data_IF_696469554805
#
_entry.id   IF_696469554805
#
_cell.length_a   1.000
_cell.length_b   1.000
_cell.length_c   1.000
_cell.angle_alpha   90.00
_cell.angle_beta   90.00
_cell.angle_gamma   90.00
#
_symmetry.space_group_name_H-M   'P 1'
#
loop_
_entity.id
_entity.type
_entity.pdbx_description
1 polymer ?
#
# COMPACT_ATOMS: atom_id res chain seq x y z
N UNK A 1 -20.89 -13.83 -21.74
CA UNK A 1 -19.73 -14.86 -22.19
C UNK A 1 -18.43 -13.78 -22.43
N UNK A 2 -18.50 -12.53 -23.03
CA UNK A 2 -17.37 -11.35 -22.27
C UNK A 2 -16.06 -11.33 -21.17
N UNK A 3 -17.08 -11.15 -20.08
CA UNK A 3 -16.67 -11.44 -18.90
C UNK A 3 -15.55 -12.40 -18.87
N UNK A 4 -16.44 -13.99 -18.99
CA UNK A 4 -15.29 -15.43 -18.50
C UNK A 4 -14.14 -14.62 -19.59
N UNK A 5 -14.28 -14.51 -20.89
CA UNK A 5 -13.20 -14.36 -21.33
C UNK A 5 -11.86 -13.24 -21.21
N UNK A 6 -12.38 -12.49 -20.35
CA UNK A 6 -11.74 -11.33 -19.81
C UNK A 6 -10.64 -12.10 -18.81
N UNK A 7 -11.18 -13.22 -17.64
CA UNK A 7 -10.41 -13.68 -17.16
C UNK A 7 -9.51 -14.74 -17.96
N UNK A 8 -9.84 -15.08 -18.96
CA UNK A 8 -8.85 -16.15 -19.82
C UNK A 8 -7.58 -15.04 -20.44
N UNK A 9 -8.50 -13.96 -20.96
CA UNK A 9 -7.25 -12.82 -21.48
C UNK A 9 -6.22 -11.98 -19.87
N UNK A 10 -6.97 -12.33 -18.33
CA UNK A 10 -5.79 -11.80 -17.84
C UNK A 10 -4.93 -13.13 -17.11
N UNK A 11 -5.58 -14.64 -17.59
CA UNK A 11 -4.67 -16.18 -17.06
C UNK A 11 -3.94 -15.78 -18.32
N UNK A 12 -3.50 -15.13 -19.69
CA UNK A 12 -2.69 -15.48 -20.86
C UNK A 12 -1.89 -14.49 -20.58
N UNK A 13 -2.05 -13.11 -19.49
CA UNK A 13 -1.11 -11.65 -19.27
C UNK A 13 0.01 -12.61 -18.22
N UNK A 14 -0.97 -13.74 -17.06
CA UNK A 14 -0.01 -14.05 -16.43
C UNK A 14 1.02 -15.54 -16.66
N UNK A 15 0.76 -16.04 -17.79
CA UNK A 15 1.12 -17.17 -18.22
C UNK A 15 2.62 -16.40 -19.18
N UNK A 16 2.29 -15.26 -20.39
CA UNK A 16 3.19 -14.42 -20.40
C UNK A 16 4.58 -14.08 -19.44
N UNK A 17 3.92 -13.75 -18.38
CA UNK A 17 4.53 -12.58 -17.46
C UNK A 17 5.73 -14.34 -16.67
N UNK A 18 4.90 -15.48 -16.33
CA UNK A 18 5.60 -16.82 -15.64
C UNK A 18 6.73 -16.94 -17.15
N UNK A 19 6.72 -16.48 -18.73
CA UNK A 19 7.74 -17.22 -19.15
C UNK A 19 8.63 -16.17 -18.91
N UNK A 20 7.99 -14.93 -18.87
CA UNK A 20 9.33 -13.83 -19.24
C UNK A 20 10.16 -14.09 -17.50
N UNK A 21 9.34 -14.62 -16.52
CA UNK A 21 10.21 -14.78 -15.22
C UNK A 21 10.83 -16.03 -15.40
N UNK A 22 10.43 -16.84 -15.61
CA UNK A 22 10.97 -18.55 -16.13
C UNK A 22 12.35 -18.25 -17.44
N UNK A 23 12.07 -17.63 -17.98
CA UNK A 23 13.20 -17.79 -19.10
C UNK A 23 14.51 -16.95 -18.61
N UNK A 24 14.34 -15.22 -17.72
CA UNK A 24 14.77 -14.69 -16.99
C UNK A 24 15.49 -15.43 -16.17
N UNK A 25 15.00 -16.08 -15.30
CA UNK A 25 15.40 -16.86 -13.90
C UNK A 25 16.39 -17.83 -14.58
N UNK A 26 16.28 -18.56 -15.31
CA UNK A 26 16.93 -19.72 -16.35
C UNK A 26 18.32 -18.45 -16.72
N UNK A 27 18.40 -17.53 -17.51
CA UNK A 27 19.45 -16.70 -18.11
C UNK A 27 20.37 -16.24 -17.13
N UNK A 28 19.62 -15.46 -15.98
CA UNK A 28 20.31 -14.71 -15.08
C UNK A 28 20.68 -15.27 -13.43
N UNK A 29 20.08 -16.91 -13.41
CA UNK A 29 19.95 -17.18 -11.96
C UNK A 29 18.98 -16.30 -10.53
N UNK A 30 18.87 -15.14 -11.21
CA UNK A 30 18.12 -14.40 -9.90
C UNK A 30 17.21 -14.95 -9.56
N UNK A 31 17.67 -15.34 -8.15
CA UNK A 31 16.22 -15.69 -7.17
C UNK A 31 15.09 -15.30 -7.20
N UNK A 32 15.37 -14.19 -7.08
CA UNK A 32 14.39 -12.59 -6.54
C UNK A 32 12.84 -12.98 -7.71
N UNK A 33 13.11 -14.11 -8.91
CA UNK A 33 12.26 -14.66 -9.64
C UNK A 33 11.17 -15.38 -9.69
N UNK A 34 12.05 -15.99 -8.57
CA UNK A 34 11.24 -17.23 -8.07
C UNK A 34 9.76 -17.17 -7.35
N UNK A 35 9.28 -16.13 -6.90
CA UNK A 35 8.08 -16.04 -6.28
C UNK A 35 7.19 -15.42 -6.95
N UNK A 36 7.85 -14.49 -8.19
CA UNK A 36 6.35 -13.35 -9.21
C UNK A 36 6.21 -14.61 -10.21
N UNK A 37 7.48 -15.76 -10.08
CA UNK A 37 6.96 -16.78 -11.58
C UNK A 37 5.58 -17.70 -10.85
N UNK A 38 5.83 -18.04 -9.38
CA UNK A 38 4.80 -18.76 -8.83
C UNK A 38 3.52 -18.33 -8.50
N UNK A 39 3.50 -16.86 -8.30
CA UNK A 39 2.49 -16.04 -8.05
C UNK A 39 2.06 -15.95 -9.93
N UNK A 40 2.62 -15.76 -10.64
CA UNK A 40 1.83 -16.27 -11.93
C UNK A 40 1.78 -17.21 -12.64
N UNK A 41 1.79 -18.20 -12.05
CA UNK A 41 1.37 -19.62 -12.20
C UNK A 41 0.30 -19.85 -11.53
N UNK A 42 0.14 -19.17 -10.41
CA UNK A 42 -1.07 -19.18 -9.25
C UNK A 42 -2.49 -18.96 -9.86
N UNK A 43 -1.85 -17.45 -10.45
CA UNK A 43 -2.73 -16.79 -11.17
C UNK A 43 -3.34 -16.85 -12.05
N UNK A 44 -2.63 -17.85 -13.10
CA UNK A 44 -3.27 -18.22 -14.34
C UNK A 44 -3.74 -19.03 -14.15
N UNK A 45 -3.48 -20.47 -13.21
CA UNK A 45 -4.55 -21.11 -12.51
C UNK A 45 -5.49 -20.62 -12.25
N UNK A 46 -5.90 -19.86 -11.10
CA UNK A 46 -7.01 -19.18 -10.88
C UNK A 46 -7.78 -18.35 -11.62
N UNK A 47 -7.54 -17.97 -12.79
CA UNK A 47 -8.39 -17.02 -13.62
C UNK A 47 -8.71 -17.77 -15.07
N UNK A 48 -7.62 -19.04 -14.99
CA UNK A 48 -8.29 -20.04 -15.86
C UNK A 48 -9.41 -20.87 -15.57
N UNK A 49 -9.60 -21.18 -14.42
CA UNK A 49 -10.54 -21.96 -13.54
C UNK A 49 -11.70 -20.80 -13.62
N UNK A 50 -12.00 -19.77 -13.18
CA UNK A 50 -12.46 -18.80 -13.30
C UNK A 50 -13.34 -18.24 -14.89
N UNK A 51 -12.71 -18.34 -15.55
CA UNK A 51 -12.72 -18.53 -16.97
C UNK A 51 -13.55 -19.28 -17.76
N UNK A 52 -13.41 -20.53 -17.34
CA UNK A 52 -13.75 -21.77 -17.55
C UNK A 52 -15.00 -21.94 -16.73
N UNK A 53 -15.47 -22.04 -15.40
CA UNK A 53 -16.71 -21.95 -14.73
C UNK A 53 -17.89 -22.18 -15.44
N UNK A 54 -18.02 -20.81 -16.21
CA UNK A 54 -19.38 -21.07 -16.99
C UNK A 54 -19.94 -22.29 -17.82
N UNK A 55 -18.79 -22.97 -18.59
CA UNK A 55 -18.60 -23.90 -19.07
C UNK A 55 -18.56 -25.08 -18.69
N UNK A 56 -17.83 -25.47 -17.54
CA UNK A 56 -17.66 -26.53 -16.48
C UNK A 56 -19.56 -26.59 -16.04
N UNK A 57 -20.11 -25.57 -15.29
CA UNK A 57 -21.31 -25.53 -14.71
C UNK A 57 -20.58 -26.11 -13.08
N UNK A 58 -21.87 -25.54 -12.50
CA UNK A 58 -21.98 -25.67 -11.00
C UNK A 58 -21.59 -27.82 -10.72
N UNK A 59 -20.80 -27.86 -9.98
CA UNK A 59 -20.66 -29.80 -9.94
C UNK A 59 -19.16 -29.63 -9.58
N UNK A 60 -18.88 -31.00 -9.21
CA UNK A 60 -18.17 -31.85 -8.99
C UNK A 60 -16.41 -31.30 -9.48
N UNK A 61 -16.44 -30.88 -10.66
CA UNK A 61 -15.49 -31.09 -11.53
C UNK A 61 -15.04 -29.76 -11.17
N UNK A 62 -15.54 -28.77 -10.83
CA UNK A 62 -15.38 -27.00 -10.88
C UNK A 62 -15.11 -26.76 -9.46
N UNK A 63 -15.73 -27.52 -8.42
CA UNK A 63 -15.68 -27.44 -7.17
C UNK A 63 -13.83 -27.91 -7.19
N UNK A 64 -13.67 -29.50 -7.57
CA UNK A 64 -12.39 -29.87 -6.89
C UNK A 64 -11.31 -29.27 -7.94
N UNK A 65 -11.93 -28.62 -9.35
CA UNK A 65 -10.88 -27.66 -9.64
C UNK A 65 -10.71 -26.16 -8.55
N UNK A 66 -11.26 -25.70 -7.62
CA UNK A 66 -11.45 -24.40 -6.83
C UNK A 66 -11.36 -24.90 -5.92
N UNK A 67 -10.64 -25.96 -5.17
CA UNK A 67 -10.07 -26.07 -3.76
C UNK A 67 -8.30 -25.41 -4.21
N UNK A 68 -7.69 -26.02 -4.96
CA UNK A 68 -6.20 -25.64 -4.97
C UNK A 68 -6.55 -24.35 -5.20
N UNK A 69 -6.85 -23.67 -5.42
CA UNK A 69 -7.30 -21.65 -5.69
C UNK A 69 -7.13 -21.50 -4.24
N UNK A 70 -8.11 -21.58 -3.60
CA UNK A 70 -7.79 -21.19 -1.89
C UNK A 70 -6.42 -21.72 -1.39
N UNK A 71 -5.98 -23.09 -1.37
CA UNK A 71 -4.93 -23.72 -0.84
C UNK A 71 -3.59 -22.99 -1.31
N UNK A 72 -3.61 -22.38 -2.64
CA UNK A 72 -2.31 -21.99 -3.02
C UNK A 72 -2.28 -20.68 -2.96
N UNK A 73 -2.93 -19.98 -2.59
CA UNK A 73 -3.45 -18.45 -2.74
C UNK A 73 -2.94 -17.81 -0.86
N UNK A 74 -3.66 -19.19 -0.08
CA UNK A 74 -3.15 -18.95 1.56
C UNK A 74 -1.59 -19.04 1.68
N UNK A 75 -1.19 -19.61 1.00
CA UNK A 75 0.41 -19.92 0.82
C UNK A 75 1.15 -18.68 0.35
N UNK A 76 1.00 -18.91 -0.99
CA UNK A 76 2.05 -17.77 -1.59
C UNK A 76 1.44 -16.44 -1.59
N UNK A 77 0.32 -15.61 -1.79
CA UNK A 77 0.14 -14.46 -1.12
C UNK A 77 0.80 -14.50 -0.25
N UNK A 78 0.76 -14.73 1.24
CA UNK A 78 2.23 -14.49 2.18
C UNK A 78 3.58 -14.37 1.91
N UNK A 79 4.20 -15.04 1.44
CA UNK A 79 5.35 -15.34 0.62
C UNK A 79 5.86 -13.95 0.20
N UNK A 80 4.97 -13.22 -0.41
CA UNK A 80 5.34 -11.86 -0.74
C UNK A 80 5.89 -11.16 0.16
N UNK A 81 5.51 -11.13 1.71
CA UNK A 81 6.44 -10.63 2.60
C UNK A 81 7.92 -10.61 2.43
N UNK A 82 8.23 -12.04 2.80
CA UNK A 82 10.09 -12.20 2.45
C UNK A 82 10.64 -11.81 1.54
N UNK A 83 9.82 -11.96 0.34
CA UNK A 83 10.53 -11.30 -1.17
C UNK A 83 10.79 -9.96 -1.09
N UNK A 84 9.67 -8.89 -0.49
CA UNK A 84 10.04 -7.58 -0.44
C UNK A 84 10.98 -7.42 0.53
N UNK A 85 11.11 -8.12 1.75
CA UNK A 85 12.29 -7.97 2.31
C UNK A 85 13.61 -8.64 1.76
N UNK A 86 13.46 -9.50 0.89
CA UNK A 86 15.08 -9.44 0.38
C UNK A 86 15.11 -8.57 -1.12
N UNK A 87 14.35 -8.05 -1.53
CA UNK A 87 14.44 -6.73 -2.28
C UNK A 87 14.89 -5.95 -1.51
N UNK A 88 14.28 -5.26 -0.28
CA UNK A 88 14.59 -4.64 0.37
C UNK A 88 16.49 -4.38 0.38
N UNK A 89 16.80 -5.99 1.03
CA UNK A 89 18.16 -5.75 1.38
C UNK A 89 18.74 -5.72 0.07
N UNK A 90 18.38 -6.07 -1.14
CA UNK A 90 19.10 -5.95 -2.81
C UNK A 90 19.15 -4.36 -2.84
N UNK A 91 18.07 -3.73 -2.62
CA UNK A 91 18.16 -2.52 -3.17
C UNK A 91 18.67 -1.61 -1.84
N UNK A 92 19.36 -2.34 -1.17
CA UNK A 92 20.62 -1.36 0.00
C UNK A 92 19.56 -0.55 1.17
N UNK A 93 17.82 -0.78 1.39
CA UNK A 93 17.74 -0.41 2.49
C UNK A 93 18.22 -0.27 3.75
N UNK A 94 18.54 0.57 4.62
CA UNK A 94 18.92 0.06 5.74
C UNK A 94 18.65 -0.57 7.05
N UNK A 95 16.87 -0.42 6.80
CA UNK A 95 16.77 -1.19 8.32
C UNK A 95 16.51 -2.54 7.92
N UNK A 96 16.81 -3.00 6.69
CA UNK A 96 16.38 -4.26 5.94
C UNK A 96 17.60 -5.60 6.25
N UNK A 97 18.80 -5.38 6.35
CA UNK A 97 19.48 -6.29 7.44
C UNK A 97 19.41 -6.37 8.98
N UNK A 98 18.83 -5.88 9.36
CA UNK A 98 18.64 -5.66 11.20
C UNK A 98 17.72 -7.00 11.30
N UNK A 99 18.67 -7.11 12.85
CA UNK A 99 17.71 -8.58 13.42
C UNK A 99 16.39 -8.18 13.27
N UNK A 100 15.73 -7.30 13.81
CA UNK A 100 14.44 -6.60 14.18
C UNK A 100 13.27 -6.91 12.82
N UNK A 101 14.21 -6.67 11.56
CA UNK A 101 13.65 -6.96 10.57
C UNK A 101 13.48 -8.17 10.11
N UNK A 102 14.17 -9.23 10.40
CA UNK A 102 13.77 -10.34 10.29
C UNK A 102 12.93 -10.77 10.69
N UNK A 103 13.53 -10.48 11.88
CA UNK A 103 12.28 -11.04 12.77
C UNK A 103 10.66 -10.67 12.43
N UNK A 104 10.03 -9.42 12.36
CA UNK A 104 9.37 -9.24 11.97
C UNK A 104 8.77 -9.90 10.84
N UNK A 105 9.57 -9.89 9.89
CA UNK A 105 9.28 -10.67 8.72
C UNK A 105 9.12 -12.16 8.83
N UNK A 106 9.67 -12.93 9.56
CA UNK A 106 9.24 -13.90 9.72
C UNK A 106 7.82 -14.57 10.76
N UNK A 107 7.62 -13.55 11.68
CA UNK A 107 6.92 -13.12 12.12
C UNK A 107 5.68 -13.10 11.52
N UNK A 108 5.44 -12.19 10.73
CA UNK A 108 4.41 -11.37 10.11
C UNK A 108 3.89 -12.38 8.79
N UNK A 109 4.83 -13.06 8.35
CA UNK A 109 4.85 -14.37 7.32
C UNK A 109 3.98 -15.64 7.98
N UNK A 110 4.78 -15.90 9.23
CA UNK A 110 3.89 -17.17 9.90
C UNK A 110 2.58 -16.92 10.36
N UNK A 111 2.45 -15.22 11.04
CA UNK A 111 0.44 -15.21 10.93
C UNK A 111 -0.35 -15.31 9.60
N UNK A 112 0.23 -14.50 8.71
CA UNK A 112 -0.08 -14.95 7.17
C UNK A 112 -0.84 -16.12 6.85
N UNK A 113 0.06 -16.55 6.74
CA UNK A 113 0.24 -18.35 6.57
C UNK A 113 -1.06 -18.70 7.51
N UNK A 114 -0.63 -18.86 8.42
CA UNK A 114 -1.46 -19.51 9.49
C UNK A 114 -2.70 -19.17 9.44
N UNK A 115 -3.12 -17.88 9.50
CA UNK A 115 -4.55 -16.99 8.85
C UNK A 115 -5.16 -17.61 7.91
N UNK A 116 -4.71 -17.29 6.93
CA UNK A 116 -5.04 -17.80 5.24
C UNK A 116 -5.17 -19.38 5.54
N UNK A 117 -4.53 -20.09 6.10
CA UNK A 117 -5.15 -21.36 5.97
C UNK A 117 -6.08 -22.13 6.83
N UNK A 118 -6.23 -21.29 8.05
CA UNK A 118 -6.94 -21.26 8.90
C UNK A 118 -8.50 -21.24 8.35
N UNK A 119 -8.42 -20.02 7.74
CA UNK A 119 -9.66 -19.32 6.74
C UNK A 119 -9.92 -20.22 5.58
N UNK A 120 -9.11 -20.16 4.50
CA UNK A 120 -9.28 -20.31 3.39
C UNK A 120 -9.05 -21.72 2.62
N UNK A 121 -8.57 -22.90 3.75
CA UNK A 121 -8.39 -24.32 3.63
C UNK A 121 -9.03 -24.93 4.56
N UNK A 122 -8.73 -24.73 5.98
CA UNK A 122 -9.48 -25.39 7.23
C UNK A 122 -11.09 -25.16 7.15
N UNK A 123 -11.14 -23.98 7.00
CA UNK A 123 -12.81 -23.70 7.07
C UNK A 123 -13.18 -23.45 5.35
N UNK A 124 -12.77 -23.92 4.77
CA UNK A 124 -12.56 -24.12 3.23
C UNK A 124 -14.42 -24.40 2.94
N UNK A 125 -15.40 -23.70 3.11
CA UNK A 125 -16.37 -23.77 2.43
C UNK A 125 -17.19 -23.27 1.11
N UNK A 126 -17.24 -24.46 0.25
CA UNK A 126 -17.06 -23.52 -1.39
C UNK A 126 -18.84 -23.72 -1.81
N UNK A 127 -19.07 -22.56 -2.59
CA UNK A 127 -20.44 -21.99 -2.81
C UNK A 127 -20.20 -21.30 -4.50
N UNK A 128 -21.17 -22.14 -4.93
CA UNK A 128 -21.57 -21.52 -6.87
C UNK A 128 -21.65 -20.30 -6.20
N UNK A 129 -21.52 -19.57 -6.85
CA UNK A 129 -21.37 -17.78 -7.02
C UNK A 129 -21.54 -17.04 -8.37
N UNK A 130 -22.88 -16.76 -9.17
CA UNK A 130 -22.77 -15.70 -10.29
C UNK A 130 -22.63 -14.54 -10.28
N UNK A 131 -21.58 -14.41 -11.04
CA UNK A 131 -21.14 -12.78 -11.35
C UNK A 131 -21.04 -12.60 -12.55
N UNK A 132 -21.56 -11.51 -13.01
CA UNK A 132 -21.70 -11.04 -14.58
C UNK A 132 -21.32 -12.35 -15.58
N UNK A 133 -22.08 -12.91 -15.43
CA UNK A 133 -22.55 -13.90 -16.29
C UNK A 133 -21.38 -15.05 -16.15
N UNK A 134 -20.61 -14.89 -15.26
CA UNK A 134 -19.36 -15.95 -14.74
C UNK A 134 -19.99 -16.98 -13.64
N UNK A 135 -19.48 -17.96 -13.64
CA UNK A 135 -19.79 -19.30 -12.42
C UNK A 135 -18.73 -19.27 -11.49
N UNK A 136 -18.43 -19.21 -10.76
CA UNK A 136 -17.10 -19.23 -9.61
C UNK A 136 -17.45 -19.89 -8.59
N UNK A 137 -16.52 -21.23 -7.41
CA UNK A 137 -17.09 -20.96 -5.96
C UNK A 137 -16.21 -20.33 -5.37
N UNK A 138 -16.90 -19.48 -4.58
CA UNK A 138 -16.33 -18.66 -3.82
C UNK A 138 -16.52 -19.55 -2.16
N UNK A 139 -15.74 -19.08 -0.81
CA UNK A 139 -15.88 -19.64 0.67
C UNK A 139 -16.45 -18.94 1.18
N UNK A 140 -17.52 -19.92 1.10
CA UNK A 140 -19.01 -19.37 1.73
C UNK A 140 -19.01 -19.34 3.69
N UNK A 141 -17.63 -19.49 3.98
CA UNK A 141 -17.17 -19.21 5.12
C UNK A 141 -16.25 -18.35 5.68
N UNK A 142 -16.22 -17.27 4.80
CA UNK A 142 -15.58 -16.27 4.94
C UNK A 142 -15.70 -15.62 5.68
N UNK A 143 -15.30 -14.99 6.62
CA UNK A 143 -15.07 -13.93 7.79
C UNK A 143 -14.55 -12.65 7.20
N UNK A 144 -14.67 -11.98 7.98
CA UNK A 144 -14.32 -10.26 7.89
C UNK A 144 -12.47 -10.41 7.89
N UNK A 145 -11.93 -11.78 8.80
CA UNK A 145 -10.00 -12.13 8.76
C UNK A 145 -9.81 -12.37 7.43
N UNK A 146 -10.57 -12.78 6.36
CA UNK A 146 -9.99 -13.29 5.19
C UNK A 146 -9.34 -12.40 4.49
N UNK A 147 -9.36 -10.90 4.28
CA UNK A 147 -8.64 -9.68 3.69
C UNK A 147 -6.85 -9.79 4.45
N UNK A 148 -7.28 -10.48 5.69
CA UNK A 148 -6.18 -10.15 6.98
C UNK A 148 -4.26 -10.62 6.20
N UNK A 149 -4.17 -11.61 5.74
CA UNK A 149 -3.38 -11.90 4.93
C UNK A 149 -2.52 -10.99 3.43
N UNK A 150 -3.47 -10.31 2.48
CA UNK A 150 -3.31 -9.59 1.61
C UNK A 150 -3.13 -8.71 2.45
N UNK A 151 -3.94 -8.33 2.83
CA UNK A 151 -3.73 -6.89 3.81
C UNK A 151 -2.39 -6.46 4.29
N UNK A 152 -1.53 -7.74 5.07
CA UNK A 152 -0.40 -7.20 5.67
C UNK A 152 0.86 -7.37 4.46
N UNK A 153 0.64 -8.50 3.48
CA UNK A 153 1.56 -8.96 2.34
C UNK A 153 1.75 -7.46 1.57
N UNK A 154 0.66 -7.01 1.58
CA UNK A 154 0.55 -5.87 0.43
C UNK A 154 0.82 -4.48 0.95
N UNK A 155 0.54 -4.34 2.42
CA UNK A 155 1.54 -3.29 2.84
C UNK A 155 2.35 -3.35 3.16
N UNK A 156 3.44 -4.47 3.12
CA UNK A 156 4.97 -4.87 3.29
C UNK A 156 5.14 -5.12 1.93
N UNK A 157 4.62 -4.75 0.79
CA UNK A 157 5.16 -4.92 -0.70
C UNK A 157 4.77 -3.19 -0.80
N UNK A 158 3.83 -2.44 -0.23
CA UNK A 158 3.98 -0.95 -0.26
C UNK A 158 4.81 -0.37 0.42
N UNK A 159 5.40 -0.43 1.61
CA UNK A 159 6.16 -0.23 2.51
C UNK A 159 7.55 0.01 1.96
N UNK A 160 7.92 -1.25 1.45
CA UNK A 160 8.78 -1.44 0.57
C UNK A 160 9.29 -1.17 -0.69
N UNK A 161 8.16 -0.62 -1.30
CA UNK A 161 8.33 -0.02 -2.77
C UNK A 161 8.23 1.96 -2.54
N UNK A 162 7.90 1.99 -1.39
CA UNK A 162 8.13 3.33 -0.75
C UNK A 162 9.84 3.55 -0.38
N UNK A 163 10.56 2.32 0.31
CA UNK A 163 11.62 2.56 0.74
C UNK A 163 12.56 2.22 -1.00
N UNK A 164 12.83 1.66 -0.92
CA UNK A 164 12.96 1.41 -2.64
C UNK A 164 13.08 2.90 -3.74
N UNK A 165 11.65 3.36 -3.57
CA UNK A 165 11.82 4.73 -4.24
C UNK A 165 12.83 5.37 -3.41
N UNK A 166 12.75 6.08 -2.43
CA UNK A 166 13.76 6.88 -1.24
C UNK A 166 15.17 6.57 -1.48
N UNK A 167 15.54 5.29 -1.90
CA UNK A 167 16.97 4.39 -1.81
C UNK A 167 17.43 4.87 -3.36
N UNK A 168 16.75 4.72 -4.38
CA UNK A 168 17.12 4.36 -5.61
C UNK A 168 16.55 5.54 -6.58
N UNK A 169 15.81 5.73 -6.47
CA UNK A 169 14.72 6.76 -6.96
C UNK A 169 13.64 5.65 -8.10
N UNK A 170 13.32 4.38 -7.70
CA UNK A 170 12.94 3.51 -8.76
C UNK A 170 11.29 3.33 -7.89
N UNK A 171 10.28 3.98 -8.70
CA UNK A 171 8.98 3.87 -8.11
C UNK A 171 8.20 2.61 -8.81
N UNK A 172 8.64 2.02 -10.16
CA UNK A 172 7.13 1.39 -10.42
C UNK A 172 6.52 0.11 -9.20
N UNK A 173 7.26 -0.68 -7.95
CA UNK A 173 7.04 -1.35 -7.26
C UNK A 173 6.26 -0.70 -6.28
N UNK A 174 6.38 0.67 -6.13
CA UNK A 174 5.51 1.00 -4.93
C UNK A 174 4.12 1.47 -5.78
N UNK A 175 4.47 2.04 -7.12
CA UNK A 175 2.99 2.37 -8.21
C UNK A 175 2.34 1.09 -8.33
N UNK A 176 2.76 0.31 -8.83
CA UNK A 176 2.08 -1.09 -8.79
C UNK A 176 1.27 -1.97 -7.75
N UNK A 177 1.75 -1.55 -6.51
CA UNK A 177 1.42 -2.20 -5.23
C UNK A 177 0.26 -1.13 -5.06
N UNK A 178 0.45 0.37 -5.26
CA UNK A 178 -0.57 1.10 -4.90
C UNK A 178 -1.90 0.66 -5.66
N UNK A 179 -1.92 0.78 -6.94
CA UNK A 179 -2.71 0.07 -7.80
C UNK A 179 -3.76 -1.00 -7.34
N UNK A 180 -2.96 -2.39 -6.69
CA UNK A 180 -2.93 -3.43 -6.48
C UNK A 180 -4.07 -3.32 -5.14
N UNK A 181 -3.44 -2.23 -4.21
CA UNK A 181 -4.67 -2.21 -2.81
C UNK A 181 -5.94 -1.47 -3.16
N UNK A 182 -5.99 -0.34 -4.63
CA UNK A 182 -7.15 0.32 -5.27
C UNK A 182 -8.27 -1.28 -5.60
N UNK A 183 -7.35 -1.86 -5.98
CA UNK A 183 -8.20 -2.79 -7.23
C UNK A 183 -8.53 -3.68 -5.90
N UNK A 184 -8.07 -4.46 -5.09
CA UNK A 184 -8.08 -5.32 -3.90
C UNK A 184 -9.64 -4.53 -3.65
N UNK A 185 -9.52 -3.35 -2.50
CA UNK A 185 -10.69 -2.80 -1.92
C UNK A 185 -11.59 -2.79 -3.07
N UNK A 186 -11.87 -2.72 -4.43
CA UNK A 186 -13.40 -2.79 -5.45
C UNK A 186 -13.17 -4.73 -5.79
N UNK A 187 -12.57 -5.33 -5.51
CA UNK A 187 -12.83 -7.07 -6.09
C UNK A 187 -13.93 -7.13 -5.03
N UNK A 188 -14.48 -6.84 -4.19
CA UNK A 188 -15.75 -7.75 -3.72
C UNK A 188 -16.87 -7.35 -4.42
N UNK A 189 -16.95 -6.39 -5.20
CA UNK A 189 -18.21 -5.87 -6.08
C UNK A 189 -17.45 -5.92 -7.26
N UNK A 190 -16.34 -5.90 -7.66
CA UNK A 190 -16.08 -6.39 -9.26
C UNK A 190 -14.37 -7.26 -9.36
N UNK A 191 -14.92 -8.38 -8.98
CA UNK A 191 -14.09 -9.51 -8.85
C UNK A 191 -12.57 -9.36 -9.86
N UNK A 192 -12.89 -8.71 -11.26
CA UNK A 192 -12.55 -8.87 -12.67
C UNK A 192 -11.46 -7.43 -11.64
N UNK A 193 -11.64 -6.77 -11.50
CA UNK A 193 -10.85 -5.61 -10.77
C UNK A 193 -9.64 -6.32 -9.82
N UNK A 194 -9.88 -6.78 -8.84
CA UNK A 194 -8.92 -7.20 -8.45
C UNK A 194 -7.82 -8.33 -9.05
N UNK A 195 -8.12 -9.15 -10.11
CA UNK A 195 -7.39 -9.86 -10.74
C UNK A 195 -6.45 -9.13 -11.67
N UNK A 196 -7.30 -8.22 -12.09
CA UNK A 196 -6.27 -7.34 -12.83
C UNK A 196 -4.95 -6.60 -12.03
N UNK A 197 -5.61 -5.84 -10.72
CA UNK A 197 -4.51 -5.70 -10.29
C UNK A 197 -3.67 -6.61 -9.79
N UNK A 198 -4.04 -7.87 -9.66
CA UNK A 198 -2.63 -8.92 -9.78
C UNK A 198 -1.72 -9.37 -10.38
N UNK A 199 -2.67 -8.91 -11.75
CA UNK A 199 -1.65 -9.05 -12.82
C UNK A 199 -0.91 -7.70 -12.78
N UNK A 200 -0.74 -6.50 -12.60
CA UNK A 200 -0.63 -5.31 -12.63
C UNK A 200 0.56 -5.47 -11.40
N UNK A 201 0.23 -5.83 -10.51
CA UNK A 201 1.41 -6.35 -9.23
C UNK A 201 2.35 -7.07 -10.14
N UNK A 202 2.21 -8.23 -10.14
CA UNK A 202 2.87 -9.04 -10.72
C UNK A 202 4.03 -9.18 -11.55
N UNK A 203 3.37 -7.84 -12.74
CA UNK A 203 4.40 -7.11 -13.71
C UNK A 203 5.44 -6.48 -12.93
N UNK A 204 4.83 -5.80 -11.98
CA UNK A 204 6.16 -4.79 -10.88
C UNK A 204 6.85 -5.54 -10.09
N UNK A 205 6.47 -6.75 -9.86
CA UNK A 205 7.14 -7.30 -9.03
C UNK A 205 8.21 -8.30 -9.64
N UNK A 206 8.25 -8.62 -10.89
CA UNK A 206 9.02 -9.29 -12.27
C UNK A 206 9.84 -8.13 -12.98
N UNK A 207 9.35 -6.83 -12.76
CA UNK A 207 10.18 -6.14 -13.21
C UNK A 207 11.61 -5.48 -12.38
N UNK A 208 10.73 -5.13 -11.39
CA UNK A 208 11.86 -4.65 -9.75
C UNK A 208 12.85 -5.97 -9.81
N UNK A 209 12.54 -7.05 -9.51
CA UNK A 209 13.04 -8.04 -9.53
C UNK A 209 14.57 -8.31 -10.76
N UNK A 210 14.12 -7.65 -11.92
CA UNK A 210 14.96 -7.77 -13.15
C UNK A 210 16.02 -6.34 -13.13
N UNK A 211 15.37 -5.19 -12.94
CA UNK A 211 15.89 -4.34 -12.52
C UNK A 211 17.10 -4.14 -11.23
N UNK A 212 17.08 -4.83 -10.39
CA UNK A 212 17.97 -5.12 -9.52
C UNK A 212 19.00 -6.18 -10.05
N UNK A 213 18.65 -6.55 -10.49
CA UNK A 213 20.04 -7.22 -10.98
C UNK A 213 20.70 -6.38 -11.85
N UNK A 214 20.74 -5.57 -12.29
CA UNK A 214 21.34 -4.32 -13.71
C UNK A 214 21.38 -3.22 -12.74
N UNK A 215 21.05 -2.38 -11.72
CA UNK A 215 20.55 -1.62 -11.01
C UNK A 215 21.98 -0.41 -10.82
N UNK A 216 22.12 0.15 -11.92
CA UNK A 216 23.33 1.25 -11.87
C UNK A 216 23.57 2.34 -10.21
N UNK A 217 24.12 2.86 -9.77
CA UNK A 217 23.90 3.10 -8.26
C UNK A 217 23.03 4.88 -9.06
N UNK A 218 21.42 4.59 -8.84
CA UNK A 218 20.83 5.84 -9.19
C UNK A 218 20.77 5.87 -7.54
N UNK A 219 20.99 7.91 -7.98
CA UNK A 219 21.18 8.34 -6.91
C UNK A 219 19.95 8.83 -6.10
N UNK A 220 20.10 8.62 -4.54
CA UNK A 220 18.73 8.55 -3.71
C UNK A 220 17.95 10.02 -3.73
N UNK A 221 16.99 9.85 -3.47
CA UNK A 221 16.03 10.85 -3.64
C UNK A 221 16.76 12.21 -2.16
N UNK A 222 16.79 13.24 -3.13
CA UNK A 222 17.70 14.51 -2.60
C UNK A 222 16.16 14.68 -0.97
N UNK A 223 17.52 14.39 0.34
CA UNK A 223 16.39 14.52 1.16
C UNK A 223 15.72 16.33 1.19
N UNK A 224 15.95 17.35 0.89
CA UNK A 224 14.94 18.19 -0.20
C UNK A 224 13.57 18.09 -0.34
N UNK A 225 13.77 16.93 -1.37
CA UNK A 225 12.72 16.71 -2.19
C UNK A 225 11.92 15.72 -1.38
N UNK A 226 12.29 14.99 -0.18
CA UNK A 226 11.63 14.28 0.38
C UNK A 226 10.74 14.78 1.24
N UNK A 227 11.66 15.90 2.00
CA UNK A 227 10.88 16.66 2.65
C UNK A 227 9.08 17.46 2.02
N UNK A 228 9.64 18.06 1.01
CA UNK A 228 9.09 18.55 0.26
C UNK A 228 7.84 17.41 0.18
N UNK A 229 7.61 16.42 -0.59
CA UNK A 229 6.50 15.06 -0.75
C UNK A 229 6.04 14.72 0.30
N UNK A 230 6.76 14.85 1.79
CA UNK A 230 6.29 14.51 3.19
C UNK A 230 5.36 15.64 3.58
N UNK A 231 5.29 16.80 3.04
CA UNK A 231 4.78 17.60 3.33
C UNK A 231 3.22 17.99 2.73
N UNK A 232 3.31 17.56 1.53
CA UNK A 232 2.79 17.77 0.39
C UNK A 232 1.24 16.57 0.59
N UNK A 233 2.05 15.23 0.98
CA UNK A 233 1.14 14.11 1.37
C UNK A 233 0.54 14.48 2.63
N UNK A 234 1.01 14.63 3.73
CA UNK A 234 0.41 15.13 4.60
C UNK A 234 -0.87 16.09 4.97
N UNK A 235 -0.98 17.10 3.92
CA UNK A 235 -1.24 17.71 3.56
C UNK A 235 -2.49 17.64 2.21
N UNK A 236 -2.92 15.99 2.04
CA UNK A 236 -3.30 15.26 0.55
C UNK A 236 -4.43 14.49 2.13
N UNK A 237 -3.45 13.52 2.03
CA UNK A 237 -3.92 12.47 3.47
C UNK A 237 -5.33 12.91 4.23
N UNK A 238 -4.97 14.07 4.68
CA UNK A 238 -5.54 14.64 6.36
C UNK A 238 -6.92 14.62 5.34
N UNK A 239 -7.16 15.54 4.79
CA UNK A 239 -8.28 15.62 4.47
C UNK A 239 -9.06 14.68 3.47
N UNK A 240 -8.48 13.77 2.91
CA UNK A 240 -9.01 12.61 2.47
C UNK A 240 -9.83 11.54 4.05
N UNK A 241 -8.87 11.82 5.01
CA UNK A 241 -9.19 10.86 6.27
C UNK A 241 -10.26 11.37 7.06
N UNK A 242 -10.21 13.21 7.08
CA UNK A 242 -11.28 13.62 7.29
C UNK A 242 -12.55 12.98 6.33
N UNK A 243 -12.88 13.08 5.12
CA UNK A 243 -13.62 12.91 4.36
C UNK A 243 -14.06 11.40 4.41
N UNK A 244 -13.41 10.59 4.87
CA UNK A 244 -13.56 8.54 5.45
C UNK A 244 -14.22 8.68 6.40
N UNK A 245 -14.03 9.46 7.81
CA UNK A 245 -14.09 8.93 9.07
C UNK A 245 -15.68 10.14 9.18
N UNK A 246 -16.06 11.29 8.77
CA UNK A 246 -16.69 12.42 9.22
C UNK A 246 -17.50 12.41 8.18
N UNK A 247 -17.76 11.40 6.72
CA UNK A 247 -18.71 11.03 5.87
C UNK A 247 -19.35 10.29 5.93
N UNK A 248 -20.49 9.85 6.88
CA UNK A 248 -21.08 8.32 7.02
C UNK A 248 -21.52 7.67 5.75
N UNK A 249 -21.90 8.35 4.62
CA UNK A 249 -21.99 7.53 3.53
C UNK A 249 -21.59 8.66 2.67
N UNK A 250 -20.24 8.12 1.63
CA UNK A 250 -20.31 8.50 0.51
C UNK A 250 -20.93 8.41 -1.16
N UNK A 251 -21.23 9.24 -1.89
CA UNK A 251 -21.80 8.76 -3.00
C UNK A 251 -21.64 7.58 -3.62
N UNK A 252 -22.17 6.71 -4.17
CA UNK A 252 -21.37 5.65 -5.25
C UNK A 252 -20.70 6.62 -6.35
N UNK A 253 -19.58 5.73 -7.11
CA UNK A 253 -18.86 6.44 -8.05
C UNK A 253 -19.11 5.13 -8.94
N UNK A 254 -19.66 5.18 -10.29
CA UNK A 254 -19.64 4.33 -11.38
C UNK A 254 -20.68 2.46 -10.59
N UNK A 255 -21.35 2.47 -9.60
CA UNK A 255 -21.46 1.54 -8.86
C UNK A 255 -20.69 1.25 -7.75
N UNK A 256 -19.52 1.62 -7.55
CA UNK A 256 -18.32 1.81 -6.32
C UNK A 256 -18.62 2.20 -5.19
N UNK A 257 -18.53 1.92 -3.80
CA UNK A 257 -18.52 2.40 -2.78
C UNK A 257 -17.22 3.75 -2.77
N UNK A 258 -17.89 5.28 -2.77
CA UNK A 258 -16.42 5.87 -2.70
C UNK A 258 -15.63 6.24 -1.45
N UNK A 259 -16.55 5.81 -0.56
CA UNK A 259 -15.75 5.34 1.28
C UNK A 259 -14.45 4.58 0.97
N UNK A 260 -14.96 3.41 0.68
CA UNK A 260 -14.08 2.38 0.39
C UNK A 260 -12.92 2.49 -0.89
N UNK A 261 -13.33 3.45 -1.45
CA UNK A 261 -11.53 4.10 -2.51
C UNK A 261 -11.37 4.62 -1.94
N UNK A 262 -11.92 5.76 -1.41
CA UNK A 262 -11.29 6.85 -0.34
C UNK A 262 -10.24 6.67 0.51
N UNK A 263 -10.66 5.04 1.43
CA UNK A 263 -10.02 4.66 2.69
C UNK A 263 -8.77 3.89 2.24
N UNK A 264 -8.71 3.43 1.00
CA UNK A 264 -7.61 2.71 0.26
C UNK A 264 -7.01 3.44 0.07
N UNK A 265 -6.62 4.85 -0.89
CA UNK A 265 -6.30 5.81 -0.92
C UNK A 265 -5.43 6.61 0.23
N UNK A 266 -6.08 6.89 1.20
CA UNK A 266 -5.88 7.21 2.71
C UNK A 266 -4.68 5.83 2.84
N UNK A 267 -4.81 4.72 3.39
CA UNK A 267 -4.00 3.79 3.73
C UNK A 267 -2.45 4.11 2.80
N UNK A 268 -2.49 4.09 1.59
CA UNK A 268 -1.43 4.61 0.65
C UNK A 268 -0.69 5.80 1.19
N UNK A 269 -1.38 6.42 1.11
CA UNK A 269 -0.91 7.96 1.31
C UNK A 269 -0.48 8.13 3.21
N UNK A 270 -0.65 7.41 4.29
CA UNK A 270 -0.19 6.98 5.72
C UNK A 270 0.75 6.28 5.02
N UNK A 271 1.12 5.44 4.51
CA UNK A 271 1.98 4.15 4.67
C UNK A 271 3.13 5.25 4.04
N UNK A 272 3.25 6.16 2.58
CA UNK A 272 3.49 6.55 2.57
C UNK A 272 4.44 8.13 3.30
N UNK A 273 3.57 8.71 4.06
CA UNK A 273 3.98 9.88 4.99
C UNK A 273 4.58 9.16 5.87
N UNK A 274 4.03 7.93 6.54
CA UNK A 274 5.13 7.25 7.70
C UNK A 274 6.30 7.29 7.20
N UNK A 275 6.74 5.98 6.28
CA UNK A 275 8.37 5.87 5.82
C UNK A 275 8.77 7.33 5.26
N UNK A 276 8.10 8.41 4.68
CA UNK A 276 8.86 9.35 4.46
C UNK A 276 9.23 10.02 5.48
N UNK A 277 8.29 10.08 6.74
CA UNK A 277 8.60 10.98 7.94
C UNK A 277 9.79 9.92 8.78
N UNK A 278 9.42 8.65 9.10
CA UNK A 278 11.02 7.94 9.94
C UNK A 278 12.16 8.49 8.61
N UNK A 279 12.32 8.73 7.38
CA UNK A 279 13.32 8.31 6.90
C UNK A 279 14.08 9.95 6.81
N UNK A 280 13.20 11.02 6.88
CA UNK A 280 13.61 12.13 6.81
C UNK A 280 13.85 12.90 8.12
N UNK A 281 13.26 12.32 9.47
CA UNK A 281 13.61 13.06 10.80
C UNK A 281 14.19 11.68 11.51
N UNK A 282 14.50 10.59 11.09
CA UNK A 282 15.08 9.33 11.94
C UNK A 282 14.16 9.40 13.57
N UNK A 283 14.55 8.39 13.98
CA UNK A 283 14.17 7.32 15.23
C UNK A 283 14.85 7.47 16.28
N UNK A 284 14.48 7.95 17.33
CA UNK A 284 13.07 9.01 17.61
C UNK A 284 13.49 10.31 16.70
N UNK A 285 12.47 11.23 16.16
CA UNK A 285 12.67 12.19 15.36
C UNK A 285 13.65 13.38 15.84
N UNK A 286 14.36 13.63 15.49
CA UNK A 286 15.87 15.20 15.32
C UNK A 286 14.96 16.42 14.34
N UNK A 287 14.79 16.96 15.34
CA UNK A 287 14.94 18.74 14.88
C UNK A 287 13.91 19.74 15.85
N UNK A 288 13.36 20.37 15.62
CA UNK A 288 12.30 21.49 16.56
C UNK A 288 10.93 20.83 16.39
N UNK A 289 10.77 21.73 18.02
CA UNK A 289 9.67 20.43 18.69
C UNK A 289 8.42 20.49 17.21
N UNK A 290 7.99 20.77 16.47
CA UNK A 290 7.12 20.97 15.47
C UNK A 290 7.45 20.01 14.31
N UNK A 291 8.57 19.76 14.03
CA UNK A 291 9.29 18.41 13.36
C UNK A 291 9.46 17.13 13.91
N UNK A 292 9.07 17.29 15.38
CA UNK A 292 9.23 16.22 16.49
C UNK A 292 7.70 15.64 16.42
N UNK A 293 7.08 16.64 16.92
CA UNK A 293 5.54 16.20 16.74
C UNK A 293 5.01 15.45 15.29
N UNK A 294 4.96 16.41 14.43
CA UNK A 294 4.19 15.22 13.18
C UNK A 294 4.97 13.88 12.89
N UNK A 295 6.26 13.86 13.37
CA UNK A 295 6.78 12.27 13.01
C UNK A 295 6.42 11.66 14.16
N UNK A 296 6.00 11.93 15.25
CA UNK A 296 6.23 11.34 16.40
C UNK A 296 4.78 10.81 16.39
N UNK A 297 3.54 11.67 15.44
CA UNK A 297 1.98 11.67 15.42
C UNK A 297 1.98 10.43 14.32
N UNK A 298 2.96 10.40 13.29
CA UNK A 298 3.06 9.28 12.11
C UNK A 298 3.13 7.88 12.76
N UNK A 299 3.90 7.84 13.94
CA UNK A 299 4.83 6.52 14.60
C UNK A 299 3.55 5.76 15.56
N UNK A 300 2.95 6.61 15.79
CA UNK A 300 1.39 6.46 17.19
C UNK A 300 0.51 5.65 15.87
N UNK A 301 0.24 6.85 14.55
CA UNK A 301 -1.08 6.22 14.07
C UNK A 301 -0.72 4.87 13.18
N UNK A 302 0.29 4.62 13.04
CA UNK A 302 0.40 3.54 11.94
C UNK A 302 -0.13 2.10 12.95
N UNK A 303 0.88 1.87 13.88
CA UNK A 303 0.33 0.73 14.77
C UNK A 303 -1.16 0.75 15.44
N UNK A 304 -1.43 2.47 15.44
CA UNK A 304 -3.00 2.56 15.92
C UNK A 304 -3.96 1.80 14.86
N UNK A 305 -3.91 2.72 13.65
CA UNK A 305 -4.18 2.25 12.64
C UNK A 305 -3.98 0.34 12.25
N UNK A 306 -3.32 0.05 12.30
CA UNK A 306 -3.12 -1.38 11.96
C UNK A 306 -3.85 -2.39 13.28
N UNK A 307 -3.46 -1.77 14.51
CA UNK A 307 -4.09 -2.36 15.66
C UNK A 307 -5.92 -2.09 15.26
N UNK A 308 -6.56 -1.24 15.24
CA UNK A 308 -7.81 -0.69 15.04
C UNK A 308 -8.09 -2.08 13.82
N UNK A 309 -7.69 -2.18 12.28
CA UNK A 309 -7.92 -3.30 11.23
C UNK A 309 -8.19 -4.38 12.13
N UNK A 310 -7.26 -4.71 12.83
CA UNK A 310 -6.74 -6.11 13.27
C UNK A 310 -7.59 -6.49 14.31
N UNK A 311 -8.01 -5.60 15.24
CA UNK A 311 -8.82 -5.76 15.80
C UNK A 311 -10.73 -5.63 15.46
N UNK A 312 -11.15 -5.04 14.65
CA UNK A 312 -12.44 -4.64 13.33
C UNK A 312 -12.36 -6.58 12.95
N UNK A 313 -11.14 -6.77 12.16
CA UNK A 313 -11.21 -8.39 11.72
C UNK A 313 -11.16 -8.98 12.32
N UNK A 314 -10.55 -9.53 13.47
CA UNK A 314 -11.24 -10.72 14.59
C UNK A 314 -12.17 -10.87 15.76
N UNK A 315 -13.33 -9.68 15.24
CA UNK A 315 -14.35 -9.61 15.90
C UNK A 315 -14.44 -9.87 17.24
N UNK A 316 -13.59 -9.84 17.63
CA UNK A 316 -13.13 -10.02 19.37
C UNK A 316 -13.58 -9.14 20.36
N UNK A 317 -13.65 -8.52 19.97
CA UNK A 317 -14.14 -6.66 20.42
C UNK A 317 -14.54 -5.64 19.55
N UNK A 318 -16.04 -5.43 18.92
CA UNK A 318 -16.40 -4.80 18.03
C UNK A 318 -16.15 -3.17 18.72
N UNK A 319 -16.53 -2.95 20.22
CA UNK A 319 -16.07 -2.04 21.32
C UNK A 319 -14.56 -1.85 21.44
N UNK A 320 -13.40 -2.29 21.03
CA UNK A 320 -11.85 -2.61 21.37
C UNK A 320 -11.61 -1.67 19.63
N UNK A 321 -11.91 -2.49 18.84
CA UNK A 321 -12.01 -1.38 17.23
C UNK A 321 -12.07 0.07 16.89
N UNK A 322 -13.41 -0.03 17.73
CA UNK A 322 -14.43 0.99 18.12
C UNK A 322 -13.52 2.26 19.02
N UNK A 323 -13.49 1.42 19.80
CA UNK A 323 -12.03 2.65 20.36
C UNK A 323 -10.55 2.91 20.33
N UNK A 324 -10.20 1.87 19.17
CA UNK A 324 -9.01 2.73 18.79
C UNK A 324 -9.17 3.37 17.55
N UNK A 325 -10.01 3.11 16.62
CA UNK A 325 -10.66 3.90 15.94
C UNK A 325 -11.39 5.34 16.07
N UNK A 326 -11.75 5.36 17.31
CA UNK A 326 -11.99 7.15 18.18
C UNK A 326 -10.39 7.49 18.74
N UNK A 327 -9.88 6.30 19.04
CA UNK A 327 -7.93 6.72 19.70
C UNK A 327 -7.66 7.42 17.96
N UNK A 328 -7.64 6.92 17.19
CA UNK A 328 -7.17 7.79 15.86
C UNK A 328 -7.83 8.77 15.83
N UNK A 329 -9.21 8.88 15.73
CA UNK A 329 -9.97 9.64 15.16
C UNK A 329 -9.07 10.92 15.84
N UNK A 330 -8.49 10.70 17.40
CA UNK A 330 -8.59 12.05 18.16
C UNK A 330 -7.63 12.36 17.82
N UNK A 331 -6.20 11.44 18.41
CA UNK A 331 -4.97 12.15 17.97
C UNK A 331 -5.30 12.45 16.78
N UNK A 332 -5.38 12.20 15.62
CA UNK A 332 -6.04 12.79 14.05
C UNK A 332 -6.07 14.34 14.52
N UNK A 333 -7.01 14.53 15.29
CA UNK A 333 -7.82 15.46 15.34
C UNK A 333 -6.93 16.61 16.04
N UNK A 334 -6.32 16.30 17.08
CA UNK A 334 -5.07 16.82 18.33
C UNK A 334 -4.10 17.41 17.08
N UNK A 335 -3.71 16.61 16.23
CA UNK A 335 -2.63 16.67 15.77
C UNK A 335 -3.07 17.55 14.41
N UNK A 336 -4.08 17.73 13.70
CA UNK A 336 -4.75 18.76 12.94
C UNK A 336 -5.07 19.81 13.77
N UNK A 337 -5.02 19.61 14.68
CA UNK A 337 -5.53 21.12 15.53
C UNK A 337 -3.96 22.09 16.10
N UNK A 338 -3.06 21.02 16.18
CA UNK A 338 -1.91 21.52 16.13
C UNK A 338 -1.06 22.42 15.59
N UNK A 339 -1.50 21.14 14.16
CA UNK A 339 -0.84 21.73 12.89
C UNK A 339 -1.12 23.46 12.43
N UNK A 340 -2.60 23.58 12.46
CA UNK A 340 -3.67 24.57 12.58
C UNK A 340 -3.10 25.68 12.65
N UNK A 341 -2.75 25.43 14.07
CA UNK A 341 -2.38 26.62 15.19
C UNK A 341 -0.72 26.94 14.34
N UNK A 342 -0.34 26.03 14.11
CA UNK A 342 1.30 26.78 13.75
C UNK A 342 1.23 27.27 12.70
N UNK A 343 0.51 26.49 11.59
CA UNK A 343 0.39 27.38 10.23
C UNK A 343 -0.19 29.23 10.34
N UNK A 344 -1.22 29.18 11.10
CA UNK A 344 -1.94 30.46 11.27
C UNK A 344 -0.76 31.42 12.29
N UNK A 345 -0.30 30.65 12.63
CA UNK A 345 0.98 31.74 13.69
C UNK A 345 2.08 31.98 12.65
N UNK A 346 2.65 31.28 12.10
CA UNK A 346 3.71 31.43 11.04
C UNK A 346 3.09 32.39 9.76
N UNK A 347 2.11 32.49 9.33
CA UNK A 347 1.45 33.38 8.45
C UNK A 347 1.65 34.80 9.23
N UNK A 348 0.98 35.09 10.19
CA UNK A 348 0.85 36.36 10.91
C UNK A 348 2.39 36.72 10.91
N UNK A 349 3.44 35.74 11.47
CA UNK A 349 4.98 36.29 11.71
C UNK A 349 5.45 36.92 10.05
N UNK A 350 5.06 36.24 9.03
CA UNK A 350 5.40 36.97 7.61
C UNK A 350 4.81 37.96 7.14
N UNK A 351 3.54 37.93 7.62
CA UNK A 351 2.46 39.42 7.43
C UNK A 351 2.55 40.46 8.20
N UNK A 352 3.46 40.05 9.15
CA UNK A 352 4.08 41.30 10.18
C UNK A 352 5.42 41.87 9.43
N UNK A 353 4.73 42.64 8.21
CA UNK A 353 6.08 43.86 7.71
C UNK A 353 6.22 44.66 8.85
N UNK A 354 7.35 44.44 9.44
CA UNK A 354 7.89 45.60 10.38
C UNK A 354 7.61 46.67 9.72
N UNK A 355 7.00 47.80 10.15
CA UNK A 355 7.11 49.16 9.20
C UNK A 355 8.88 49.52 9.67
N UNK A 356 9.46 49.35 8.24
CA UNK A 356 10.48 49.92 7.98
C UNK A 356 11.02 51.10 8.50
N UNK A 357 11.88 51.34 9.99
CA UNK A 357 12.62 52.70 9.78
C UNK A 357 12.16 53.70 9.03
N UNK A 358 11.36 54.84 9.33
CA UNK A 358 11.29 55.95 8.52
C UNK A 358 11.91 56.03 7.87
N UNK A 359 12.80 56.22 6.31
CA UNK A 359 13.63 56.42 5.30
C UNK A 359 14.11 57.80 5.63
N UNK A 360 15.01 57.47 6.47
CA UNK A 360 15.82 58.92 7.16
C UNK A 360 16.43 59.49 5.44
N UNK A 361 15.49 60.65 5.11
CA UNK A 361 16.05 61.88 4.32
C UNK A 361 17.35 62.47 4.49
N UNK A 362 17.73 61.70 3.58
CA UNK A 362 19.73 62.20 3.73
C UNK A 362 19.09 63.41 2.72
N UNK A 363 18.74 64.62 3.20
CA UNK A 363 19.02 65.61 2.55
C UNK A 363 20.60 66.10 1.58
N UNK A 364 20.52 65.91 0.46
CA UNK A 364 21.17 66.51 -1.05
C UNK A 364 21.44 67.85 -0.14
N UNK A 365 22.70 68.06 0.48
CA UNK A 365 23.22 69.64 0.39
C UNK A 365 24.27 69.21 -1.34
N UNK A 366 23.48 70.27 -2.16
CA UNK A 366 24.44 70.48 -3.27
C UNK A 366 25.28 71.52 -2.83
N UNK A 367 26.75 71.19 -3.40
CA UNK A 367 27.69 71.90 -3.47
C UNK A 367 27.58 73.18 -4.63
N UNK A 368 28.28 74.38 -4.35
CA UNK A 368 27.91 74.99 -5.87
C UNK A 368 29.58 74.65 -6.44
N UNK A 369 29.68 74.06 -7.95
CA UNK A 369 30.57 74.44 -8.63
C UNK A 369 31.43 75.39 -8.93
N UNK A 370 32.40 75.57 -8.29
CA UNK A 370 33.82 76.81 -8.89
C UNK A 370 34.96 76.01 -9.87
N UNK A 371 34.44 76.66 -10.94
CA UNK A 371 35.17 76.84 -12.26
C UNK A 371 35.06 76.29 -13.17
#
# INVERSE_FOLDING_TARGET
MTVSLLFELIAAGHLVLACVCAHRLHDSGNRLLIIPLLLCLTLLYDNAVIGAGRFLGAGGVLEALSVPRFAIHAVLTPLLIPWAHAVAIRAGVSWAGSRPARLTTAALTALAIGTAVGNDVVRLSLRPEWWAGTLRYGNAAASGTEALPVLIAGTFVLVTGVAIWLRRGYRPLLATAAVMTVAASLAGAAPLLGNLGELILCAGLAATAHRLRHAPNTAAVPAAQRARVTRRLGWIAFPLLLLTVAVPALPTIGGFDSGTVAQAVYQILLVMHAQLGITTYGLPPKGNRLRRFHTAFGYANLPLLLAAQLLALFAATAAAADLLAGLLLLTITVHVGLGLVFALRRGRVRTGIRPGPPATVRGTTAAPSSR
#
